data_IF_313563088869
#
_entry.id   IF_313563088869
#
_cell.length_a   1.000
_cell.length_b   1.000
_cell.length_c   1.000
_cell.angle_alpha   90.00
_cell.angle_beta   90.00
_cell.angle_gamma   90.00
#
_symmetry.space_group_name_H-M   'P 1'
#
loop_
_entity.id
_entity.type
_entity.pdbx_description
1 polymer ?
#
# COMPACT_ATOMS: atom_id res chain seq x y z
N UNK A 1 25.80 -23.07 -13.34
CA UNK A 1 26.23 -21.89 -13.63
C UNK A 1 24.80 -20.87 -14.44
N UNK A 2 24.21 -20.14 -12.98
CA UNK A 2 23.12 -19.90 -13.69
C UNK A 2 23.45 -18.10 -13.97
N UNK A 3 22.91 -17.83 -15.25
CA UNK A 3 22.72 -16.76 -16.14
C UNK A 3 21.82 -16.17 -15.66
N UNK A 4 21.90 -15.14 -14.22
CA UNK A 4 20.76 -14.67 -14.28
C UNK A 4 20.71 -13.46 -15.61
N UNK A 5 19.82 -13.39 -16.65
CA UNK A 5 19.99 -11.95 -17.21
C UNK A 5 19.59 -11.13 -16.46
N UNK A 6 20.93 -10.09 -16.69
CA UNK A 6 21.01 -8.18 -16.32
C UNK A 6 19.66 -7.73 -16.84
N UNK A 7 18.34 -7.55 -16.44
CA UNK A 7 17.56 -6.79 -17.27
C UNK A 7 18.54 -5.43 -17.75
N UNK A 8 18.13 -5.11 -18.75
CA UNK A 8 18.73 -3.53 -19.60
C UNK A 8 18.47 -2.62 -18.30
N UNK A 9 17.67 -2.66 -18.00
CA UNK A 9 17.04 -1.87 -16.78
C UNK A 9 17.90 -1.35 -15.85
N UNK A 10 19.00 -2.03 -15.34
CA UNK A 10 19.72 -1.82 -14.08
C UNK A 10 20.07 -2.39 -12.75
N UNK A 11 18.13 -2.24 -12.79
CA UNK A 11 17.66 -2.91 -11.41
C UNK A 11 17.29 -4.12 -10.99
N UNK A 12 17.26 -4.93 -10.09
CA UNK A 12 17.34 -6.22 -9.76
C UNK A 12 16.24 -6.82 -8.78
N UNK A 13 15.39 -5.34 -8.25
CA UNK A 13 14.93 -5.45 -7.26
C UNK A 13 13.50 -4.19 -7.01
N UNK A 14 11.98 -4.45 -7.47
CA UNK A 14 10.79 -3.65 -7.84
C UNK A 14 10.44 -3.53 -6.74
N UNK A 15 10.02 -2.92 -5.99
CA UNK A 15 9.21 -2.58 -4.46
C UNK A 15 8.35 -1.61 -5.19
N UNK A 16 7.06 -1.81 -4.79
CA UNK A 16 5.39 -1.31 -5.25
C UNK A 16 4.83 -0.91 -4.04
N UNK A 17 4.36 0.48 -3.90
CA UNK A 17 3.16 0.91 -2.96
C UNK A 17 2.02 0.04 -3.62
N UNK A 18 1.00 -0.25 -2.97
CA UNK A 18 -0.25 -1.08 -3.16
C UNK A 18 -1.49 -0.27 -3.85
N UNK A 19 -2.01 0.37 -2.93
CA UNK A 19 -3.26 1.51 -3.16
C UNK A 19 -2.72 2.27 -4.40
N UNK A 20 -3.72 2.57 -5.61
CA UNK A 20 -2.97 3.76 -6.93
C UNK A 20 -2.03 2.96 -7.48
N UNK A 21 -1.24 1.98 -7.15
CA UNK A 21 -0.04 1.80 -8.17
C UNK A 21 -0.18 0.53 -8.33
N UNK A 22 -0.60 -0.67 -7.78
CA UNK A 22 -1.08 -1.62 -8.32
C UNK A 22 -2.26 -2.44 -8.59
N UNK A 23 -3.35 -1.39 -7.71
CA UNK A 23 -4.49 -1.94 -7.64
C UNK A 23 -5.61 -0.80 -7.24
N UNK A 24 -6.45 -0.12 -7.74
CA UNK A 24 -7.64 0.58 -7.72
C UNK A 24 -8.46 0.34 -6.35
N UNK A 25 -8.00 0.78 -4.82
CA UNK A 25 -8.83 0.09 -4.13
C UNK A 25 -9.98 1.73 -3.45
N UNK A 26 -9.96 2.50 -4.29
CA UNK A 26 -10.62 3.83 -3.94
C UNK A 26 -12.25 3.64 -3.56
N UNK A 27 -12.75 2.47 -4.49
CA UNK A 27 -14.22 2.51 -3.94
C UNK A 27 -14.48 1.91 -2.64
N UNK A 28 -13.43 0.94 -2.12
CA UNK A 28 -13.57 0.43 -0.95
C UNK A 28 -13.44 1.07 0.39
N UNK A 29 -11.79 2.22 -0.19
CA UNK A 29 -11.81 2.50 1.10
C UNK A 29 -12.43 4.07 1.46
N UNK A 30 -13.40 4.36 -0.10
CA UNK A 30 -14.32 5.25 -0.09
C UNK A 30 -15.40 4.83 0.37
N UNK A 31 -16.17 3.45 0.74
CA UNK A 31 -16.90 2.96 1.07
C UNK A 31 -16.51 3.10 2.81
N UNK A 32 -15.77 2.84 3.14
CA UNK A 32 -15.52 2.38 4.66
C UNK A 32 -15.40 3.76 5.62
N UNK A 33 -14.62 4.36 4.71
CA UNK A 33 -14.32 6.38 5.43
C UNK A 33 -15.87 6.65 5.34
N UNK A 34 -16.52 6.79 4.08
CA UNK A 34 -18.09 7.36 4.39
C UNK A 34 -18.99 6.91 5.26
N UNK A 35 -18.82 5.43 5.82
CA UNK A 35 -19.44 4.69 6.70
C UNK A 35 -19.22 5.00 8.11
N UNK A 36 -18.20 5.06 8.25
CA UNK A 36 -17.55 5.70 9.88
C UNK A 36 -18.03 7.49 9.81
N UNK A 37 -17.60 7.90 8.69
CA UNK A 37 -18.20 9.52 8.58
C UNK A 37 -19.23 9.80 9.06
N UNK A 38 -20.20 9.18 8.29
CA UNK A 38 -21.67 9.27 7.93
C UNK A 38 -21.99 9.20 9.93
N UNK A 39 -21.55 8.38 10.28
CA UNK A 39 -22.22 7.31 11.40
C UNK A 39 -21.51 8.50 13.10
N UNK A 40 -20.84 9.24 12.60
CA UNK A 40 -19.85 10.34 13.42
C UNK A 40 -20.73 11.94 12.83
N UNK A 41 -21.53 11.98 12.24
CA UNK A 41 -21.89 13.01 11.93
C UNK A 41 -21.20 13.93 11.06
N UNK A 42 -20.35 13.69 10.24
CA UNK A 42 -19.55 14.20 8.79
C UNK A 42 -19.56 14.26 7.64
N UNK A 43 -20.71 14.41 7.73
CA UNK A 43 -21.81 14.07 5.91
C UNK A 43 -21.19 15.04 5.24
N UNK A 44 -20.23 16.44 5.65
CA UNK A 44 -20.05 17.38 4.63
C UNK A 44 -18.75 16.72 3.70
N UNK A 45 -18.31 15.84 4.24
CA UNK A 45 -17.05 15.40 3.63
C UNK A 45 -17.20 15.06 2.11
N UNK A 46 -16.35 15.39 1.26
CA UNK A 46 -16.98 14.75 -0.21
C UNK A 46 -15.75 13.26 -0.76
N UNK A 47 -16.08 12.43 -1.61
CA UNK A 47 -15.49 11.47 -2.35
C UNK A 47 -13.70 11.92 -2.49
N UNK A 48 -13.98 12.94 -3.06
CA UNK A 48 -12.49 13.11 -3.20
C UNK A 48 -11.83 14.33 -2.40
N UNK A 49 -12.27 14.20 -1.16
CA UNK A 49 -11.64 14.54 0.00
C UNK A 49 -11.14 13.45 0.23
N UNK A 50 -11.85 12.45 0.88
CA UNK A 50 -11.02 10.97 1.44
C UNK A 50 -10.30 10.42 0.59
N UNK A 51 -10.31 10.37 -0.99
CA UNK A 51 -9.34 10.10 -1.96
C UNK A 51 -8.34 10.85 -1.68
N UNK A 52 -7.95 12.50 -1.48
CA UNK A 52 -6.95 13.27 -1.57
C UNK A 52 -6.08 12.22 -0.26
N UNK A 53 -7.15 11.17 0.62
CA UNK A 53 -6.05 11.06 1.99
C UNK A 53 -5.49 9.93 2.09
N UNK A 54 -5.55 9.19 0.33
CA UNK A 54 -5.03 7.76 -0.08
C UNK A 54 -3.85 8.04 0.20
N UNK A 55 -3.05 7.10 0.92
CA UNK A 55 -1.56 6.43 0.86
C UNK A 55 -0.74 7.45 2.36
N UNK A 56 -1.44 8.02 3.09
CA UNK A 56 -1.68 8.07 4.45
C UNK A 56 -1.79 7.18 5.34
N UNK A 57 -1.53 6.75 6.93
CA UNK A 57 -2.08 6.67 7.65
C UNK A 57 -3.81 6.99 7.93
N UNK A 58 -4.58 5.68 8.78
CA UNK A 58 -5.90 6.24 8.91
C UNK A 58 -6.25 7.03 9.96
N UNK A 59 -5.19 7.30 10.91
CA UNK A 59 -5.59 8.30 11.64
C UNK A 59 -4.98 9.72 11.65
N UNK A 60 -4.24 10.46 10.39
CA UNK A 60 -4.04 11.24 9.71
C UNK A 60 -5.07 11.49 9.09
N UNK A 61 -5.68 10.30 8.21
CA UNK A 61 -6.68 10.69 7.24
C UNK A 61 -8.04 11.15 8.06
N UNK A 62 -8.13 10.73 9.08
CA UNK A 62 -9.82 10.92 10.13
C UNK A 62 -9.23 12.67 10.18
N UNK A 63 -7.81 12.69 11.15
CA UNK A 63 -7.73 14.45 11.37
C UNK A 63 -8.09 14.89 10.81
N UNK A 64 -7.16 14.66 8.82
CA UNK A 64 -7.92 15.92 7.72
C UNK A 64 -9.22 15.97 7.63
N UNK A 65 -10.04 14.65 7.46
CA UNK A 65 -11.35 15.31 7.32
C UNK A 65 -12.12 15.71 8.14
N UNK A 66 -12.17 15.56 9.60
CA UNK A 66 -12.98 15.99 10.55
C UNK A 66 -12.68 16.63 11.52
N UNK A 67 -11.15 16.98 11.26
CA UNK A 67 -10.42 18.00 11.95
C UNK A 67 -10.10 17.53 13.52
N UNK A 68 -10.51 16.40 13.78
CA UNK A 68 -10.43 15.88 15.10
C UNK A 68 -8.56 15.49 14.86
N UNK A 69 -8.24 15.56 16.55
CA UNK A 69 -6.83 15.46 17.04
C UNK A 69 -6.77 14.54 17.97
N UNK A 70 -7.36 14.13 19.28
CA UNK A 70 -7.86 13.73 20.07
C UNK A 70 -7.79 12.19 19.51
N UNK A 71 -6.31 11.73 20.16
CA UNK A 71 -5.95 10.26 19.92
C UNK A 71 -6.79 8.82 20.08
N UNK A 72 -7.16 8.99 21.06
CA UNK A 72 -8.40 8.28 21.55
C UNK A 72 -9.67 7.83 20.29
N UNK A 73 -10.25 8.99 20.17
CA UNK A 73 -11.21 9.33 19.15
C UNK A 73 -10.75 9.03 17.96
N UNK A 74 -9.56 9.13 17.28
CA UNK A 74 -8.73 8.72 16.06
C UNK A 74 -8.70 7.53 16.25
N UNK A 75 -8.30 6.58 17.08
CA UNK A 75 -8.10 5.54 17.24
C UNK A 75 -9.17 4.48 17.21
N UNK A 76 -10.54 5.10 17.97
CA UNK A 76 -11.99 4.35 17.52
C UNK A 76 -12.47 4.83 16.24
N UNK A 77 -12.14 5.69 15.35
CA UNK A 77 -12.14 5.97 13.72
C UNK A 77 -11.57 4.67 13.26
N UNK A 78 -10.36 4.74 13.39
CA UNK A 78 -9.44 3.36 12.69
C UNK A 78 -10.23 1.87 13.36
N UNK A 79 -10.19 1.60 14.68
CA UNK A 79 -10.93 0.69 14.61
C UNK A 79 -12.53 0.38 13.63
N UNK A 80 -12.81 1.34 13.72
CA UNK A 80 -14.44 1.17 13.16
C UNK A 80 -14.40 1.02 11.26
N UNK A 81 -13.06 1.67 11.44
CA UNK A 81 -12.79 1.44 9.76
C UNK A 81 -12.68 0.08 9.33
N UNK A 82 -11.59 -0.40 10.32
CA UNK A 82 -11.22 -1.56 10.32
C UNK A 82 -12.38 -2.75 9.91
N UNK A 83 -13.21 -2.88 10.47
CA UNK A 83 -14.92 -3.20 11.21
C UNK A 83 -15.30 -3.41 9.00
N UNK A 84 -15.57 -1.97 8.54
CA UNK A 84 -15.67 -1.97 7.40
C UNK A 84 -15.04 -2.22 6.16
N UNK A 85 -13.71 -2.13 6.75
CA UNK A 85 -12.79 -2.78 5.38
C UNK A 85 -12.84 -4.70 5.57
N UNK A 86 -13.30 -5.18 6.69
CA UNK A 86 -13.48 -6.66 6.55
C UNK A 86 -14.31 -6.97 5.67
N UNK A 87 -15.71 -6.04 5.41
CA UNK A 87 -16.78 -6.55 4.45
C UNK A 87 -16.63 -5.83 3.01
N UNK A 88 -15.72 -4.55 2.87
CA UNK A 88 -16.03 -4.07 1.87
C UNK A 88 -14.63 -3.14 0.98
N UNK A 89 -13.43 -4.10 1.31
CA UNK A 89 -12.48 -3.58 1.01
C UNK A 89 -12.10 -4.46 -0.16
N UNK A 90 -12.04 -5.69 0.00
CA UNK A 90 -11.20 -7.10 -1.06
C UNK A 90 -12.46 -6.75 -2.07
N UNK A 91 -13.54 -6.95 -1.73
CA UNK A 91 -14.84 -6.97 -3.19
C UNK A 91 -14.80 -5.79 -3.65
N UNK A 92 -14.19 -4.74 -3.30
CA UNK A 92 -13.97 -3.05 -4.34
C UNK A 92 -12.79 -2.94 -4.52
N UNK A 93 -11.64 -3.74 -4.38
CA UNK A 93 -10.76 -3.33 -4.97
C UNK A 93 -10.09 -4.35 -6.46
N UNK A 94 -9.52 -3.62 -7.36
CA UNK A 94 -9.50 -4.50 -8.40
C UNK A 94 -7.81 -4.04 -9.00
N UNK A 95 -7.11 -4.92 -9.57
CA UNK A 95 -6.16 -4.70 -10.19
C UNK A 95 -6.11 -3.77 -11.27
N UNK A 96 -4.98 -2.86 -11.82
CA UNK A 96 -5.25 -2.20 -12.81
C UNK A 96 -4.67 -2.98 -14.08
N UNK A 97 -5.28 -3.33 -15.26
CA UNK A 97 -4.97 -4.00 -16.23
C UNK A 97 -3.54 -3.96 -16.65
N UNK A 98 -2.77 -3.13 -16.22
CA UNK A 98 -1.52 -3.58 -16.75
C UNK A 98 -0.81 -4.86 -15.69
N UNK A 99 -1.31 -4.48 -14.34
CA UNK A 99 -0.59 -4.79 -13.20
C UNK A 99 0.22 -6.61 -13.11
N UNK A 100 -0.93 -7.15 -13.31
CA UNK A 100 -0.32 -8.72 -13.61
C UNK A 100 0.71 -8.94 -14.57
N UNK A 101 0.48 -8.57 -15.93
CA UNK A 101 1.19 -8.58 -17.27
C UNK A 101 2.64 -8.02 -17.04
N UNK A 102 2.86 -6.86 -16.12
CA UNK A 102 4.36 -5.85 -15.87
C UNK A 102 4.14 -6.76 -14.53
N UNK A 103 4.23 -7.44 -13.36
CA UNK A 103 4.42 -7.69 -12.50
C UNK A 103 4.84 -9.65 -12.98
N UNK A 104 4.26 -10.40 -14.06
CA UNK A 104 4.86 -11.38 -14.45
C UNK A 104 6.15 -11.00 -15.07
N UNK A 105 6.17 -9.89 -15.91
CA UNK A 105 7.61 -10.21 -17.00
C UNK A 105 8.79 -9.89 -16.26
N UNK A 106 8.21 -9.30 -14.70
CA UNK A 106 9.59 -8.65 -14.09
C UNK A 106 10.02 -10.03 -13.46
N UNK A 107 8.81 -11.45 -12.83
CA UNK A 107 9.21 -12.23 -12.05
C UNK A 107 9.86 -13.19 -13.36
N UNK A 108 9.30 -13.10 -14.52
CA UNK A 108 10.09 -14.10 -15.65
C UNK A 108 11.79 -13.35 -16.04
N UNK A 109 11.72 -11.92 -15.72
CA UNK A 109 13.55 -11.71 -15.56
C UNK A 109 14.02 -11.84 -14.55
N UNK A 110 13.50 -12.58 -13.41
CA UNK A 110 14.58 -13.04 -12.21
C UNK A 110 14.66 -11.57 -11.05
N UNK A 111 13.97 -11.44 -11.23
CA UNK A 111 13.51 -10.03 -10.28
C UNK A 111 12.99 -10.28 -9.05
N UNK A 112 13.52 -9.97 -7.94
CA UNK A 112 12.64 -9.75 -6.81
C UNK A 112 11.48 -8.49 -6.99
N UNK A 113 10.19 -8.82 -6.12
CA UNK A 113 9.39 -8.36 -6.26
C UNK A 113 8.99 -8.30 -5.10
N UNK A 114 8.67 -7.17 -4.26
CA UNK A 114 7.77 -6.74 -3.24
C UNK A 114 7.11 -5.16 -3.16
N UNK A 115 6.22 -5.76 -1.85
CA UNK A 115 5.58 -4.32 -1.64
C UNK A 115 5.30 -3.91 -0.51
N UNK A 116 5.35 -2.06 -0.49
CA UNK A 116 5.58 -1.19 0.94
C UNK A 116 4.43 -0.21 1.27
N UNK A 117 3.29 -0.44 2.15
CA UNK A 117 2.18 -0.26 1.48
C UNK A 117 2.04 0.60 3.13
N UNK A 118 1.69 1.42 3.26
CA UNK A 118 0.37 2.14 4.77
C UNK A 118 -0.78 0.63 4.81
N UNK A 119 -0.95 0.53 3.84
CA UNK A 119 -2.01 -0.61 3.97
C UNK A 119 -1.62 -1.86 4.86
N UNK A 120 -2.62 -2.37 5.77
CA UNK A 120 -2.04 -3.59 6.14
C UNK A 120 -1.65 -5.25 5.64
N UNK A 121 -0.75 -5.91 5.63
CA UNK A 121 0.02 -7.02 5.12
C UNK A 121 -0.84 -7.83 4.44
N UNK A 122 -2.30 -8.22 5.85
CA UNK A 122 -3.02 -9.13 5.44
C UNK A 122 -4.19 -9.07 4.37
N UNK A 123 -4.66 -7.76 4.30
CA UNK A 123 -5.59 -7.19 3.40
C UNK A 123 -4.94 -7.39 2.15
N UNK A 124 -3.81 -7.17 1.85
CA UNK A 124 -3.02 -6.78 0.66
C UNK A 124 -3.09 -8.09 0.32
N UNK A 125 -2.51 -9.32 1.12
CA UNK A 125 -2.61 -10.43 0.77
C UNK A 125 -3.88 -11.50 0.47
N UNK A 126 -4.91 -10.85 1.15
CA UNK A 126 -6.54 -11.17 1.10
C UNK A 126 -6.75 -10.97 -1.05
N UNK A 127 -6.59 -9.74 -0.81
CA UNK A 127 -6.68 -9.71 -2.72
C UNK A 127 -5.87 -9.93 -3.81
N UNK A 128 -4.30 -10.22 -3.19
CA UNK A 128 -3.59 -10.83 -4.28
C UNK A 128 -3.80 -12.56 -4.43
N UNK A 129 -4.18 -13.09 -3.01
CA UNK A 129 -3.95 -14.04 -2.97
C UNK A 129 -5.02 -14.89 -4.34
N UNK A 130 -5.81 -14.22 -4.93
CA UNK A 130 -7.29 -14.14 -5.76
C UNK A 130 -6.44 -14.28 -7.16
N UNK A 131 -5.59 -13.71 -7.74
CA UNK A 131 -4.39 -13.27 -8.83
C UNK A 131 -3.16 -14.14 -8.80
N UNK A 132 -2.27 -13.87 -7.64
CA UNK A 132 -1.33 -14.77 -7.97
C UNK A 132 -0.92 -15.86 -6.18
N UNK A 133 0.07 -16.90 -7.18
CA UNK A 133 0.24 -17.72 -5.92
C UNK A 133 1.05 -16.87 -4.87
N UNK A 134 1.23 -17.66 -3.48
CA UNK A 134 1.22 -17.15 -2.34
C UNK A 134 2.96 -17.06 -2.09
N UNK A 135 3.72 -17.63 -3.23
CA UNK A 135 5.59 -16.98 -3.48
C UNK A 135 5.54 -16.61 -4.28
N UNK A 136 4.27 -15.43 -4.81
CA UNK A 136 4.76 -14.86 -5.98
C UNK A 136 5.75 -13.26 -5.56
N UNK A 137 5.10 -12.96 -4.58
CA UNK A 137 5.88 -11.52 -4.31
C UNK A 137 6.81 -12.11 -3.08
N UNK A 138 8.39 -11.67 -2.56
CA UNK A 138 9.50 -11.64 -1.60
C UNK A 138 9.36 -11.55 -0.76
N UNK A 139 8.51 -10.20 -0.90
CA UNK A 139 8.44 -9.42 0.63
C UNK A 139 6.66 -8.49 0.49
N UNK A 140 6.43 -8.62 1.27
CA UNK A 140 4.96 -7.45 1.88
C UNK A 140 5.57 -7.23 2.89
N UNK A 141 5.53 -5.43 3.10
CA UNK A 141 6.01 -4.92 4.20
C UNK A 141 4.24 -3.65 4.36
N UNK A 142 3.87 -4.18 5.25
CA UNK A 142 2.52 -3.22 5.43
C UNK A 142 2.63 -2.69 6.84
N UNK A 143 1.48 -1.51 7.04
CA UNK A 143 1.41 -0.67 7.53
C UNK A 143 1.93 -1.23 9.43
N UNK A 144 1.40 -2.70 9.47
CA UNK A 144 1.99 -3.20 10.78
C UNK A 144 3.19 -3.55 10.95
N UNK A 145 3.78 -3.89 10.08
CA UNK A 145 5.52 -3.97 9.81
C UNK A 145 6.49 -3.05 10.14
N UNK A 146 5.70 -1.77 10.60
CA UNK A 146 6.46 -0.33 10.80
C UNK A 146 6.33 0.46 11.85
N UNK A 147 7.49 0.85 12.78
CA UNK A 147 6.54 1.95 13.88
C UNK A 147 6.62 3.16 13.02
N UNK A 148 7.60 3.14 11.96
CA UNK A 148 6.74 5.07 11.42
C UNK A 148 6.31 4.78 10.18
N UNK A 149 5.29 4.86 9.90
CA UNK A 149 4.63 4.64 8.60
C UNK A 149 5.17 5.67 7.54
N UNK A 150 4.91 5.51 6.17
CA UNK A 150 4.96 6.42 5.27
C UNK A 150 5.03 8.04 5.67
N UNK A 151 6.02 8.41 5.24
CA UNK A 151 6.89 8.41 4.35
C UNK A 151 8.51 8.72 5.21
N UNK A 152 8.29 7.81 6.22
CA UNK A 152 9.49 7.05 6.70
C UNK A 152 10.17 6.02 5.69
N UNK A 153 11.14 6.20 4.99
CA UNK A 153 11.88 4.81 4.50
C UNK A 153 11.85 3.76 5.71
N UNK A 154 11.69 3.24 6.85
CA UNK A 154 11.90 1.64 7.31
C UNK A 154 11.21 0.93 6.81
N UNK A 155 9.67 0.96 6.16
CA UNK A 155 9.92 -0.03 5.34
C UNK A 155 10.05 -0.70 4.17
N UNK A 156 10.98 0.28 3.69
CA UNK A 156 12.23 0.02 2.51
C UNK A 156 13.39 -0.48 2.54
N UNK A 157 14.01 0.19 4.11
CA UNK A 157 15.02 -0.98 4.51
C UNK A 157 14.95 -1.39 4.91
N UNK A 158 13.53 -2.01 5.62
CA UNK A 158 12.99 -3.33 6.04
C UNK A 158 13.09 -4.49 5.05
N UNK A 159 12.17 -4.10 3.97
CA UNK A 159 12.70 -4.90 2.34
C UNK A 159 14.00 -5.21 1.90
N UNK A 160 15.06 -4.08 1.72
CA UNK A 160 16.35 -4.16 1.30
C UNK A 160 16.83 -5.10 2.29
N UNK A 161 17.11 -4.82 3.80
CA UNK A 161 17.57 -5.72 4.30
C UNK A 161 16.96 -7.15 4.43
N UNK A 162 15.73 -8.02 4.36
CA UNK A 162 15.09 -8.95 4.30
C UNK A 162 15.89 -9.75 2.80
N UNK A 163 15.64 -8.97 1.67
CA UNK A 163 15.99 -9.50 0.35
C UNK A 163 17.46 -9.79 0.19
N UNK A 164 18.30 -9.16 1.08
CA UNK A 164 19.76 -8.98 1.33
C UNK A 164 20.08 -8.00 -0.07
N UNK A 165 19.43 -7.53 -0.73
CA UNK A 165 19.97 -6.28 -1.53
C UNK A 165 20.34 -4.95 -1.59
N UNK A 166 20.86 -4.49 -2.46
CA UNK A 166 21.47 -3.16 -2.07
C UNK A 166 19.96 -1.87 -2.47
N UNK A 167 20.62 -0.67 -2.01
CA UNK A 167 19.46 0.31 -2.68
C UNK A 167 19.69 0.82 -4.47
N UNK A 168 21.23 0.66 -4.69
CA UNK A 168 21.24 0.54 -6.55
C UNK A 168 21.13 -0.01 -7.36
N UNK A 169 20.17 -1.34 -5.92
CA UNK A 169 19.95 -2.31 -7.07
C UNK A 169 18.42 -2.27 -6.90
N UNK A 170 17.37 -1.35 -6.49
CA UNK A 170 16.52 -1.59 -6.00
C UNK A 170 15.85 -0.55 -6.73
N UNK A 171 14.61 -0.11 -7.35
CA UNK A 171 13.72 0.26 -7.46
C UNK A 171 12.40 0.60 -6.99
N UNK A 172 12.54 1.88 -6.26
CA UNK A 172 10.76 1.76 -5.57
C UNK A 172 9.58 2.66 -6.87
N UNK A 173 8.40 1.86 -6.82
CA UNK A 173 7.15 2.87 -7.35
C UNK A 173 6.08 3.00 -6.74
N UNK A 174 5.63 4.14 -7.03
CA UNK A 174 4.40 4.49 -5.67
C UNK A 174 3.71 5.67 -7.22
N UNK A 175 2.68 5.76 -6.49
CA UNK A 175 1.96 7.21 -7.46
C UNK A 175 2.01 8.58 -6.70
N UNK A 176 2.27 8.41 -5.38
CA UNK A 176 2.14 9.48 -4.08
C UNK A 176 3.45 10.27 -4.06
N UNK A 177 3.00 11.44 -3.58
CA UNK A 177 4.02 12.23 -3.37
C UNK A 177 4.67 11.98 -1.85
N UNK A 178 3.75 11.05 -1.15
CA UNK A 178 4.24 10.15 0.05
C UNK A 178 5.45 9.12 -0.11
N UNK A 179 5.34 8.77 -1.44
CA UNK A 179 5.90 7.20 -1.91
C UNK A 179 7.24 8.23 -2.64
N UNK A 180 7.28 9.40 -3.36
CA UNK A 180 8.56 9.55 -3.35
C UNK A 180 9.24 10.45 -2.25
N UNK A 181 8.63 10.89 -1.46
CA UNK A 181 9.45 11.42 -0.19
C UNK A 181 10.10 10.27 0.49
N UNK A 182 9.53 9.01 1.13
CA UNK A 182 9.54 7.51 1.36
C UNK A 182 10.85 7.22 0.64
N UNK A 183 10.76 7.43 -0.83
CA UNK A 183 12.36 6.83 -1.74
C UNK A 183 13.31 7.80 -1.60
N UNK A 184 13.43 9.32 -1.32
CA UNK A 184 14.46 10.38 -1.37
C UNK A 184 15.00 9.76 0.27
N UNK A 185 14.53 9.74 1.35
CA UNK A 185 14.85 9.35 2.88
C UNK A 185 15.70 8.52 2.97
#
# INVERSE_FOLDING_TARGET
MNFAAKSDMGYTTYLFDFDYTLADSSRGIVTCFRNVLNKHGYTNVTDEDIKRTIGKTLEESFSILTGVTDEEQLAGFKSEYRKEADTHMTINTVLFLETKSVLLALKDAGAFIGIISTKYRYRIKEMLDQHFPGSFFNIIVGGEDVQTAKPSPEGLLLAIKQLHVTKAETLYIGDSTVDAATAKA
#
